data_IF_614969312890
#
_entry.id   IF_614969312890
#
_cell.length_a   1.000
_cell.length_b   1.000
_cell.length_c   1.000
_cell.angle_alpha   90.00
_cell.angle_beta   90.00
_cell.angle_gamma   90.00
#
_symmetry.space_group_name_H-M   'P 1'
#
loop_
_entity.id
_entity.type
_entity.pdbx_description
1 polymer ?
#
# COMPACT_ATOMS: atom_id res chain seq x y z
N UNK A 1 21.38 39.98 18.84
CA UNK A 1 21.50 38.86 19.78
C UNK A 1 20.23 37.86 20.09
N UNK A 2 19.11 38.68 19.65
CA UNK A 2 17.30 37.76 20.21
C UNK A 2 17.21 37.45 18.75
N UNK A 3 17.18 37.62 17.77
CA UNK A 3 16.93 36.72 16.75
C UNK A 3 17.47 35.43 16.46
N UNK A 4 18.80 34.73 17.13
CA UNK A 4 19.68 33.57 17.01
C UNK A 4 19.06 32.82 17.75
N UNK A 5 18.90 33.11 19.57
CA UNK A 5 18.27 32.55 20.13
C UNK A 5 16.94 31.75 20.30
N UNK A 6 15.84 32.75 19.24
CA UNK A 6 14.82 32.04 18.50
C UNK A 6 14.34 31.53 17.88
N UNK A 7 15.51 31.39 16.61
CA UNK A 7 15.84 30.55 15.87
C UNK A 7 16.49 29.00 16.45
N UNK A 8 17.13 29.36 17.30
CA UNK A 8 17.34 28.01 18.20
C UNK A 8 15.95 27.56 19.09
N UNK A 9 16.04 28.29 19.49
CA UNK A 9 14.71 27.96 20.52
C UNK A 9 13.32 27.08 19.56
N UNK A 10 13.64 27.38 18.09
CA UNK A 10 12.43 26.88 17.37
C UNK A 10 12.84 25.47 16.62
N UNK A 11 14.22 25.41 16.57
CA UNK A 11 14.91 24.56 16.09
C UNK A 11 15.08 23.01 17.14
N UNK A 12 15.65 23.54 18.60
CA UNK A 12 14.84 22.83 19.47
C UNK A 12 13.68 22.26 19.90
N UNK A 13 12.43 23.24 19.59
CA UNK A 13 10.89 22.79 19.75
C UNK A 13 10.65 21.98 18.72
N UNK A 14 11.23 22.11 17.47
CA UNK A 14 11.05 20.93 15.96
C UNK A 14 11.25 19.90 16.17
N UNK A 15 12.83 19.69 16.77
CA UNK A 15 13.15 18.90 17.29
C UNK A 15 12.51 17.21 18.50
N UNK A 16 12.46 18.49 19.59
CA UNK A 16 11.52 17.78 20.38
C UNK A 16 10.45 17.03 20.25
N UNK A 17 9.62 18.00 19.37
CA UNK A 17 8.11 17.90 18.58
C UNK A 17 8.76 16.43 17.65
N UNK A 18 9.40 15.79 16.90
CA UNK A 18 9.84 15.12 16.29
C UNK A 18 10.34 13.74 17.03
N UNK A 19 10.80 14.16 18.59
CA UNK A 19 11.13 12.94 19.25
C UNK A 19 9.91 12.49 20.10
N UNK A 20 9.32 13.35 20.40
CA UNK A 20 7.74 13.42 21.33
C UNK A 20 6.70 12.99 19.99
N UNK A 21 6.92 12.91 18.81
CA UNK A 21 5.89 11.96 17.78
C UNK A 21 6.24 10.77 17.42
N UNK A 22 7.97 10.42 17.34
CA UNK A 22 8.36 9.19 17.60
C UNK A 22 7.78 8.27 18.63
N UNK A 23 7.89 8.88 19.79
CA UNK A 23 7.88 8.30 20.94
C UNK A 23 6.14 7.73 21.08
N UNK A 24 5.25 8.87 20.87
CA UNK A 24 4.15 8.48 20.78
C UNK A 24 3.28 7.21 19.36
N UNK A 25 4.37 7.70 18.57
CA UNK A 25 4.11 6.73 17.32
C UNK A 25 4.69 5.44 17.69
N UNK A 26 5.45 4.73 18.39
CA UNK A 26 5.83 3.87 19.34
C UNK A 26 5.18 2.93 20.26
N UNK A 27 4.30 4.38 20.67
CA UNK A 27 3.57 4.24 22.25
C UNK A 27 2.24 3.68 21.61
N UNK A 28 1.59 4.28 20.42
CA UNK A 28 0.48 4.68 20.12
C UNK A 28 0.21 3.58 18.95
N UNK A 29 1.44 2.60 17.76
CA UNK A 29 1.67 2.54 16.81
C UNK A 29 1.39 2.63 15.94
N UNK A 30 1.33 3.70 15.01
CA UNK A 30 1.85 4.60 13.98
C UNK A 30 2.87 4.86 13.37
N UNK A 31 2.67 3.94 12.21
CA UNK A 31 3.51 4.35 11.05
C UNK A 31 4.39 5.05 10.50
N UNK A 32 5.04 5.95 10.82
CA UNK A 32 5.18 7.65 10.19
C UNK A 32 5.00 7.21 8.26
N UNK A 33 4.90 8.19 7.77
CA UNK A 33 5.32 8.49 6.43
C UNK A 33 6.62 8.01 6.05
N UNK A 34 7.01 7.62 4.68
CA UNK A 34 8.62 7.16 4.53
C UNK A 34 9.23 8.91 4.73
N UNK A 35 10.56 8.72 5.02
CA UNK A 35 11.47 9.73 5.59
C UNK A 35 11.87 10.10 3.78
N UNK A 36 12.33 10.95 3.67
CA UNK A 36 13.51 11.88 2.14
C UNK A 36 14.61 10.87 2.20
N UNK A 37 15.25 10.77 3.58
CA UNK A 37 16.54 10.05 3.47
C UNK A 37 16.64 8.65 4.75
N UNK A 38 16.69 8.09 4.09
CA UNK A 38 16.56 6.34 5.37
C UNK A 38 18.09 5.48 4.50
N UNK A 39 18.45 4.81 5.36
CA UNK A 39 19.30 3.64 4.89
C UNK A 39 18.65 2.88 3.79
N UNK A 40 19.52 1.77 3.52
CA UNK A 40 18.71 0.41 2.87
C UNK A 40 18.04 -0.19 4.09
N UNK A 41 18.82 -0.36 5.28
CA UNK A 41 18.54 -1.21 6.31
C UNK A 41 16.99 -0.55 7.25
N UNK A 42 17.61 0.48 7.37
CA UNK A 42 16.12 1.77 7.91
C UNK A 42 14.94 1.34 6.81
N UNK A 43 15.22 1.17 5.63
CA UNK A 43 13.84 0.98 4.58
C UNK A 43 13.23 -0.33 4.96
N UNK A 44 14.38 -1.49 5.07
CA UNK A 44 13.82 -3.05 5.48
C UNK A 44 12.91 -2.91 6.48
N UNK A 45 13.79 -2.04 7.95
CA UNK A 45 12.93 -2.17 9.07
C UNK A 45 11.36 -1.80 8.71
N UNK A 46 11.22 -0.55 8.38
CA UNK A 46 10.09 -0.15 7.90
C UNK A 46 9.25 -0.50 7.02
N UNK A 47 9.75 -1.58 6.01
CA UNK A 47 8.44 -2.64 5.20
C UNK A 47 8.70 -3.22 6.53
N UNK A 48 9.24 -3.94 6.72
CA UNK A 48 9.24 -5.37 8.22
C UNK A 48 7.89 -4.81 9.11
N UNK A 49 7.84 -3.41 9.22
CA UNK A 49 6.44 -2.69 10.42
C UNK A 49 5.07 -2.96 10.26
N UNK A 50 5.41 -2.40 8.45
CA UNK A 50 4.15 -2.83 7.66
C UNK A 50 3.15 -3.84 7.70
N UNK A 51 4.27 -5.01 6.94
CA UNK A 51 4.31 -6.04 6.84
C UNK A 51 3.08 -6.72 8.08
N UNK A 52 3.85 -6.60 9.37
CA UNK A 52 3.91 -7.24 10.73
C UNK A 52 2.16 -6.75 10.99
N UNK A 53 2.04 -5.58 10.86
CA UNK A 53 0.50 -5.06 10.76
C UNK A 53 -0.41 -5.16 9.93
N UNK A 54 -0.08 -4.78 8.78
CA UNK A 54 -0.96 -5.92 7.59
C UNK A 54 -1.31 -7.50 7.55
N UNK A 55 -1.12 -8.38 8.94
CA UNK A 55 -1.20 -9.65 9.18
C UNK A 55 -0.45 -10.75 8.76
N UNK A 56 0.70 -9.93 8.05
CA UNK A 56 1.94 -11.50 8.02
C UNK A 56 2.42 -11.77 8.97
N UNK A 57 2.82 -12.88 9.21
CA UNK A 57 3.59 -13.79 10.27
C UNK A 57 4.92 -14.75 9.63
N UNK A 58 5.60 -14.74 10.97
CA UNK A 58 6.82 -15.60 11.01
C UNK A 58 7.80 -14.25 10.32
N UNK A 59 7.61 -13.36 10.36
CA UNK A 59 8.39 -11.98 9.37
C UNK A 59 9.44 -11.89 10.02
N UNK A 60 10.98 -12.34 9.41
CA UNK A 60 12.06 -12.52 9.38
C UNK A 60 13.05 -11.30 8.58
N UNK A 61 14.05 -10.97 8.72
CA UNK A 61 15.53 -9.81 8.15
C UNK A 61 16.27 -11.03 8.19
N UNK A 62 16.73 -11.22 6.44
CA UNK A 62 17.82 -11.97 6.37
C UNK A 62 19.19 -10.72 6.78
N UNK A 63 20.24 -11.74 6.65
CA UNK A 63 21.73 -11.32 7.00
C UNK A 63 21.76 -10.37 6.11
N UNK A 64 22.69 -9.61 6.46
CA UNK A 64 23.44 -8.76 5.52
C UNK A 64 24.13 -8.70 4.43
N UNK A 65 24.56 -9.88 4.55
CA UNK A 65 25.68 -9.97 3.27
C UNK A 65 25.40 -11.97 3.10
N UNK A 66 25.69 -12.28 1.56
CA UNK A 66 25.23 -13.60 1.26
C UNK A 66 23.18 -13.61 1.53
N UNK A 67 22.52 -13.03 1.15
CA UNK A 67 20.91 -13.02 1.36
C UNK A 67 20.22 -13.64 0.03
N UNK A 68 21.32 -13.43 -1.01
CA UNK A 68 21.03 -14.04 -1.97
C UNK A 68 19.65 -13.09 -2.79
N UNK A 69 19.52 -12.02 -2.50
CA UNK A 69 19.04 -10.96 -2.72
C UNK A 69 17.24 -10.77 -2.47
N UNK A 70 17.12 -11.19 -0.87
CA UNK A 70 16.22 -11.08 -0.60
C UNK A 70 16.37 -11.10 1.26
N UNK A 71 16.05 -9.37 1.30
CA UNK A 71 16.33 -8.89 2.54
C UNK A 71 15.18 -9.13 4.01
N UNK A 72 13.69 -9.50 3.74
CA UNK A 72 12.70 -9.81 4.42
C UNK A 72 12.20 -11.42 3.72
N UNK A 73 11.61 -11.95 4.71
CA UNK A 73 11.00 -13.52 4.75
C UNK A 73 10.00 -13.23 5.47
N UNK A 74 8.50 -13.46 4.69
CA UNK A 74 7.10 -13.51 5.74
C UNK A 74 6.42 -14.78 5.06
N UNK A 75 5.25 -14.70 6.20
CA UNK A 75 4.24 -15.96 5.79
C UNK A 75 2.76 -14.84 5.84
N UNK A 76 1.74 -14.93 4.69
CA UNK A 76 0.39 -14.87 5.13
C UNK A 76 -0.33 -15.21 4.34
N UNK A 77 -1.48 -15.82 5.25
CA UNK A 77 -2.81 -16.91 4.84
C UNK A 77 -1.99 -18.08 4.19
N UNK A 78 -0.99 -18.17 4.83
CA UNK A 78 -0.58 -19.68 4.66
C UNK A 78 0.54 -19.77 3.56
N UNK A 79 0.57 -18.52 2.57
CA UNK A 79 1.64 -18.38 1.65
C UNK A 79 3.09 -17.85 1.68
N UNK A 80 3.77 -18.41 1.59
CA UNK A 80 5.38 -18.23 2.07
C UNK A 80 5.99 -16.48 1.00
N UNK A 81 6.68 -15.56 1.41
CA UNK A 81 6.77 -14.27 0.71
C UNK A 81 8.08 -14.03 0.99
N UNK A 82 8.90 -13.72 -0.06
CA UNK A 82 10.47 -13.29 -0.25
C UNK A 82 10.58 -12.12 -0.87
N UNK A 83 10.93 -11.10 0.01
CA UNK A 83 10.58 -9.81 -0.32
C UNK A 83 12.06 -9.34 -0.38
N UNK A 84 12.45 -8.57 -1.55
CA UNK A 84 13.62 -7.41 -1.86
C UNK A 84 13.39 -5.78 -1.61
N UNK A 85 13.88 -5.36 -1.00
CA UNK A 85 13.55 -3.82 -0.80
C UNK A 85 14.93 -3.34 -1.04
N UNK A 86 14.38 -1.68 -2.04
CA UNK A 86 15.01 -1.19 -2.70
C UNK A 86 14.50 0.31 -2.77
N UNK A 87 15.59 1.03 -1.81
CA UNK A 87 15.38 2.37 -1.68
C UNK A 87 16.12 3.18 -2.27
N UNK A 88 15.74 3.93 -3.59
CA UNK A 88 16.43 4.68 -4.24
C UNK A 88 16.07 6.03 -4.72
N UNK A 89 16.85 6.80 -5.49
CA UNK A 89 16.22 7.95 -5.83
C UNK A 89 15.98 7.88 -7.20
N UNK A 90 15.79 6.82 -8.19
CA UNK A 90 15.87 6.94 -9.45
C UNK A 90 14.37 5.08 -9.44
N UNK A 91 13.98 5.07 -10.87
CA UNK A 91 13.28 4.05 -10.81
C UNK A 91 13.69 2.76 -10.65
N UNK A 92 13.33 1.50 -10.63
CA UNK A 92 13.92 0.02 -10.26
C UNK A 92 13.87 -0.72 -11.09
N UNK A 93 15.13 -0.85 -12.00
CA UNK A 93 15.30 -1.87 -12.86
C UNK A 93 15.33 -3.37 -12.58
N UNK A 94 15.52 -3.92 -13.67
CA UNK A 94 15.28 -5.53 -14.02
C UNK A 94 16.12 -6.21 -13.21
N UNK A 95 17.35 -5.65 -12.43
CA UNK A 95 18.23 -6.36 -12.03
C UNK A 95 17.41 -6.61 -10.00
N UNK A 96 16.85 -5.94 -9.86
CA UNK A 96 15.89 -6.35 -8.52
C UNK A 96 14.87 -7.31 -8.58
N UNK A 97 13.95 -7.52 -9.71
CA UNK A 97 13.28 -8.49 -10.06
C UNK A 97 13.97 -9.99 -10.33
N UNK A 98 15.60 -10.04 -10.75
CA UNK A 98 16.17 -11.10 -11.14
C UNK A 98 16.72 -11.57 -9.89
N UNK A 99 16.68 -10.81 -8.89
CA UNK A 99 17.42 -10.98 -7.78
C UNK A 99 16.09 -11.38 -6.73
N UNK A 100 15.03 -10.78 -6.38
CA UNK A 100 13.97 -11.38 -5.74
C UNK A 100 13.85 -12.86 -6.31
N UNK A 101 13.57 -13.36 -7.47
CA UNK A 101 13.30 -14.12 -8.09
C UNK A 101 13.73 -15.55 -7.71
N UNK A 102 15.28 -14.91 -7.78
CA UNK A 102 16.38 -16.06 -7.92
C UNK A 102 16.77 -16.35 -6.42
N UNK A 103 16.37 -15.45 -5.37
CA UNK A 103 16.46 -15.19 -3.85
C UNK A 103 14.96 -15.86 -3.50
N UNK A 104 13.99 -15.88 -3.77
CA UNK A 104 12.42 -16.50 -3.25
C UNK A 104 13.10 -18.11 -3.82
N UNK A 105 13.49 -18.52 -4.87
CA UNK A 105 13.34 -19.90 -5.38
C UNK A 105 14.65 -20.66 -4.60
N UNK A 106 15.42 -19.40 -3.78
CA UNK A 106 17.01 -20.06 -3.26
C UNK A 106 16.97 -20.55 -1.94
N UNK A 107 15.39 -19.96 -1.06
CA UNK A 107 14.74 -20.15 0.41
C UNK A 107 13.54 -21.04 0.08
N UNK A 108 13.24 -21.86 -0.85
CA UNK A 108 11.98 -22.02 -0.99
C UNK A 108 10.81 -21.57 -0.86
N UNK A 109 10.66 -20.49 -0.95
CA UNK A 109 9.07 -19.36 -0.86
C UNK A 109 8.69 -19.54 -2.32
N UNK A 110 7.26 -19.16 -2.13
CA UNK A 110 6.32 -18.96 -2.93
C UNK A 110 6.32 -17.80 -3.89
N UNK A 111 6.50 -16.50 -3.11
CA UNK A 111 6.06 -15.46 -3.98
C UNK A 111 7.11 -14.60 -3.61
N UNK A 112 7.96 -14.14 -4.77
CA UNK A 112 8.55 -13.01 -4.73
C UNK A 112 7.89 -11.60 -5.13
N UNK A 113 8.62 -10.73 -4.18
CA UNK A 113 8.01 -9.25 -4.22
C UNK A 113 9.23 -8.17 -3.83
N UNK A 114 9.24 -7.62 -5.16
CA UNK A 114 10.04 -6.02 -5.24
C UNK A 114 9.63 -5.10 -4.40
N UNK A 115 10.19 -4.51 -3.50
CA UNK A 115 9.70 -3.16 -3.24
C UNK A 115 10.32 -2.06 -3.12
N UNK A 116 9.79 -0.89 -3.40
CA UNK A 116 10.48 0.04 -3.23
C UNK A 116 9.83 1.81 -3.13
N UNK A 117 10.21 2.73 -2.77
CA UNK A 117 10.16 3.83 -2.31
C UNK A 117 9.73 4.68 -3.84
N UNK A 118 10.43 4.37 -5.20
CA UNK A 118 9.88 4.78 -6.63
C UNK A 118 9.32 4.19 -7.03
N UNK A 119 9.39 4.21 -8.45
CA UNK A 119 8.49 3.07 -9.28
C UNK A 119 9.74 2.41 -10.00
N UNK A 120 8.74 1.60 -10.99
CA UNK A 120 9.89 0.48 -11.30
C UNK A 120 9.74 0.71 -13.11
N UNK A 121 10.80 0.61 -13.83
CA UNK A 121 11.01 0.69 -15.44
C UNK A 121 10.20 -0.43 -15.54
N UNK A 122 9.74 -0.09 -17.47
CA UNK A 122 8.75 -0.97 -17.82
C UNK A 122 9.43 -2.42 -18.26
N UNK A 123 11.00 -2.22 -18.31
CA UNK A 123 11.57 -3.73 -18.59
C UNK A 123 11.38 -4.16 -17.28
N UNK A 124 11.23 -4.42 -16.24
CA UNK A 124 11.12 -4.47 -15.16
C UNK A 124 9.71 -5.18 -14.54
N UNK A 125 8.81 -4.02 -15.27
CA UNK A 125 7.22 -4.56 -14.85
C UNK A 125 6.77 -5.83 -15.86
N UNK A 126 7.80 -5.95 -17.20
CA UNK A 126 7.65 -6.83 -18.40
C UNK A 126 8.44 -7.99 -17.60
N UNK A 127 9.48 -7.90 -17.13
CA UNK A 127 10.08 -9.05 -16.79
C UNK A 127 9.29 -9.77 -15.37
N UNK A 128 9.41 -8.97 -14.40
CA UNK A 128 8.30 -9.03 -13.09
C UNK A 128 7.25 -9.80 -13.44
N UNK A 129 6.39 -9.34 -14.10
CA UNK A 129 4.94 -10.63 -15.04
C UNK A 129 5.37 -11.75 -15.91
N UNK A 130 6.42 -11.86 -16.89
CA UNK A 130 6.56 -12.84 -16.70
C UNK A 130 7.48 -14.11 -15.66
N UNK A 131 7.71 -13.33 -14.48
CA UNK A 131 8.81 -14.87 -13.92
C UNK A 131 7.41 -14.54 -12.51
N UNK A 132 6.64 -13.48 -12.50
CA UNK A 132 5.54 -14.07 -11.64
C UNK A 132 5.88 -13.13 -9.98
N UNK A 133 6.43 -12.44 -10.71
CA UNK A 133 7.53 -11.34 -9.24
C UNK A 133 6.63 -10.49 -8.90
N UNK A 134 6.15 -9.78 -7.60
CA UNK A 134 4.96 -8.76 -7.45
C UNK A 134 5.65 -7.33 -7.16
N UNK A 135 5.31 -6.75 -7.58
CA UNK A 135 5.99 -5.25 -7.11
C UNK A 135 5.22 -4.80 -6.43
N UNK A 136 5.66 -3.82 -5.63
CA UNK A 136 5.47 -2.91 -4.48
C UNK A 136 5.91 -1.41 -4.66
N UNK A 137 5.47 -0.68 -5.00
CA UNK A 137 6.07 0.78 -6.01
C UNK A 137 5.65 1.71 -4.54
N UNK A 138 6.31 2.70 -4.80
CA UNK A 138 6.25 3.89 -3.64
C UNK A 138 4.44 4.17 -3.53
N UNK A 139 3.78 3.83 -4.11
CA UNK A 139 2.31 4.14 -4.14
C UNK A 139 1.56 2.93 -3.75
N UNK A 140 1.84 1.73 -3.85
CA UNK A 140 1.64 0.67 -3.00
C UNK A 140 1.94 0.69 -1.85
N UNK A 141 2.85 0.71 -1.23
CA UNK A 141 3.74 0.66 -0.13
C UNK A 141 3.64 1.80 0.52
N UNK A 142 2.40 2.93 0.56
CA UNK A 142 2.01 4.14 1.14
C UNK A 142 0.32 3.85 1.52
N UNK A 143 0.16 2.99 0.21
CA UNK A 143 -1.20 2.17 0.35
C UNK A 143 -1.05 1.20 1.54
N UNK A 144 -0.25 0.62 1.43
CA UNK A 144 -0.18 -1.09 2.63
C UNK A 144 0.42 -0.19 4.28
N UNK A 145 1.24 0.84 3.87
CA UNK A 145 1.16 2.09 5.31
C UNK A 145 -0.13 2.40 6.10
N UNK A 146 -0.96 2.92 4.82
CA UNK A 146 -2.41 3.38 5.06
C UNK A 146 -3.06 2.01 6.11
N UNK A 147 -3.31 0.58 5.33
CA UNK A 147 -3.78 -0.34 5.81
C UNK A 147 -3.27 -0.84 7.36
N UNK A 148 -1.84 -0.61 7.68
CA UNK A 148 -1.02 -1.18 8.76
C UNK A 148 -1.88 -0.33 9.79
N UNK A 149 -1.97 1.36 9.59
CA UNK A 149 -2.31 2.19 10.12
C UNK A 149 -4.17 1.91 10.70
N UNK A 150 -5.11 1.32 9.75
CA UNK A 150 -6.06 1.34 10.08
C UNK A 150 -6.17 0.73 11.81
N UNK A 151 -5.77 0.11 12.11
CA UNK A 151 -5.53 -0.59 13.30
C UNK A 151 -5.07 0.13 14.04
N UNK A 152 -4.40 0.90 14.21
CA UNK A 152 -3.72 1.57 15.40
C UNK A 152 -4.84 2.37 16.19
N UNK A 153 -5.11 2.26 17.71
CA UNK A 153 -5.65 2.69 18.66
C UNK A 153 -6.28 4.07 18.68
N UNK A 154 -5.08 4.95 18.00
CA UNK A 154 -5.33 6.56 17.87
C UNK A 154 -5.97 6.96 16.21
N UNK A 155 -6.21 5.55 15.41
CA UNK A 155 -6.57 6.06 14.00
C UNK A 155 -8.23 5.72 14.35
N UNK A 156 -8.84 4.83 14.91
CA UNK A 156 -10.49 4.58 15.20
C UNK A 156 -10.67 5.76 16.44
N UNK A 157 -10.12 6.88 16.81
CA UNK A 157 -10.61 7.60 16.92
C UNK A 157 -10.72 9.50 16.02
N UNK A 158 -10.13 9.17 15.30
CA UNK A 158 -10.06 10.55 14.11
C UNK A 158 -10.53 9.50 12.95
N UNK A 159 -11.18 8.39 12.31
CA UNK A 159 -11.54 8.07 11.61
C UNK A 159 -13.73 7.87 11.64
N UNK A 160 -13.89 8.21 12.83
CA UNK A 160 -15.54 8.06 12.49
C UNK A 160 -15.85 9.32 11.18
N UNK A 161 -14.77 10.16 10.90
CA UNK A 161 -15.24 11.24 9.65
C UNK A 161 -14.65 11.09 8.71
N UNK A 162 -14.05 9.70 8.18
CA UNK A 162 -13.55 9.59 6.95
C UNK A 162 -14.30 8.99 5.90
N UNK A 163 -14.57 9.30 4.70
CA UNK A 163 -15.48 8.17 3.94
C UNK A 163 -14.63 7.58 3.36
N UNK A 164 -15.39 6.04 3.31
CA UNK A 164 -14.76 4.90 2.79
C UNK A 164 -14.18 5.22 1.01
N UNK A 165 -13.08 4.61 0.86
CA UNK A 165 -12.63 5.05 -0.53
C UNK A 165 -13.05 5.20 -2.03
N UNK A 166 -13.97 4.08 -1.77
CA UNK A 166 -15.27 3.77 -2.73
C UNK A 166 -16.61 4.71 -2.60
N UNK A 167 -16.86 5.04 -1.80
CA UNK A 167 -17.72 6.23 -0.80
C UNK A 167 -18.13 7.21 -2.23
N UNK A 168 -17.27 7.81 -3.16
CA UNK A 168 -17.44 8.76 -4.33
C UNK A 168 -17.98 7.89 -5.12
N UNK A 169 -17.26 6.64 -5.30
CA UNK A 169 -17.68 6.09 -6.37
C UNK A 169 -18.79 5.50 -6.25
N UNK A 170 -19.24 4.91 -4.81
CA UNK A 170 -20.65 4.06 -5.00
C UNK A 170 -21.86 5.59 -5.02
N UNK A 171 -21.79 6.58 -4.56
CA UNK A 171 -22.45 7.78 -4.75
C UNK A 171 -22.86 7.96 -6.19
N UNK A 172 -21.64 8.25 -7.17
CA UNK A 172 -21.93 8.41 -8.33
C UNK A 172 -22.73 7.22 -9.06
N UNK A 173 -22.32 5.91 -8.79
CA UNK A 173 -23.19 4.84 -9.25
C UNK A 173 -24.62 4.71 -9.00
N UNK A 174 -24.79 5.33 -7.80
CA UNK A 174 -26.25 5.39 -7.32
C UNK A 174 -27.08 6.22 -7.98
N UNK A 175 -26.54 7.62 -7.93
CA UNK A 175 -26.92 8.43 -8.60
C UNK A 175 -27.37 8.21 -10.00
N UNK A 176 -26.27 7.81 -11.08
CA UNK A 176 -26.29 7.15 -12.85
C UNK A 176 -27.46 6.21 -12.47
N UNK A 177 -27.23 5.19 -11.75
CA UNK A 177 -28.10 3.73 -11.80
C UNK A 177 -27.66 2.99 -12.27
N UNK A 178 -26.38 3.34 -12.67
CA UNK A 178 -25.00 2.46 -13.46
C UNK A 178 -23.49 2.42 -13.11
N UNK A 179 -22.55 1.89 -13.68
CA UNK A 179 -21.54 2.00 -13.71
C UNK A 179 -20.86 1.63 -14.93
N UNK A 180 -19.92 2.54 -15.09
CA UNK A 180 -18.71 2.40 -16.53
C UNK A 180 -17.67 3.17 -15.98
N UNK A 181 -16.63 2.71 -16.96
CA UNK A 181 -15.22 3.09 -16.52
C UNK A 181 -15.18 4.81 -17.09
N UNK A 182 -16.25 5.33 -17.74
CA UNK A 182 -16.32 6.19 -18.81
C UNK A 182 -17.26 7.31 -18.23
N UNK A 183 -17.94 6.76 -16.99
CA UNK A 183 -18.63 7.58 -15.94
C UNK A 183 -17.90 7.79 -14.76
N UNK A 184 -17.18 7.07 -14.38
CA UNK A 184 -16.45 7.14 -12.79
C UNK A 184 -15.26 8.54 -13.89
N UNK A 185 -14.76 8.11 -14.67
CA UNK A 185 -13.68 9.08 -15.84
C UNK A 185 -14.55 10.49 -15.69
N UNK A 186 -15.63 10.78 -15.61
CA UNK A 186 -15.81 12.22 -16.38
C UNK A 186 -15.90 12.63 -14.87
N UNK A 187 -16.82 12.16 -13.84
CA UNK A 187 -17.26 12.72 -12.49
C UNK A 187 -16.43 12.45 -11.34
N UNK A 188 -15.28 11.85 -11.42
CA UNK A 188 -14.02 11.60 -10.18
C UNK A 188 -12.74 11.79 -10.75
N UNK A 189 -12.55 12.39 -11.98
CA UNK A 189 -11.11 12.67 -13.09
C UNK A 189 -10.21 11.59 -12.39
N UNK A 190 -10.62 10.25 -12.13
CA UNK A 190 -9.68 9.11 -11.72
C UNK A 190 -8.85 8.56 -12.69
N UNK A 191 -7.55 7.74 -12.83
CA UNK A 191 -6.83 7.20 -13.55
C UNK A 191 -7.77 6.24 -14.18
N UNK A 192 -8.07 6.02 -15.42
CA UNK A 192 -8.37 4.71 -15.84
C UNK A 192 -8.16 3.53 -15.27
N UNK A 193 -6.63 2.88 -15.08
CA UNK A 193 -6.28 1.95 -14.52
C UNK A 193 -6.98 1.70 -12.71
N UNK A 194 -6.72 2.37 -12.33
CA UNK A 194 -7.74 2.70 -10.68
C UNK A 194 -9.16 2.40 -11.22
N UNK A 195 -9.61 2.91 -12.01
CA UNK A 195 -11.29 2.58 -12.36
C UNK A 195 -11.69 1.38 -12.66
N UNK A 196 -11.01 1.18 -13.96
CA UNK A 196 -10.86 -0.62 -14.03
C UNK A 196 -10.70 -1.31 -12.81
N UNK A 197 -9.55 -1.32 -11.57
CA UNK A 197 -9.75 -2.26 -10.49
C UNK A 197 -11.08 -1.74 -9.50
N UNK A 198 -11.51 -0.84 -9.42
CA UNK A 198 -12.40 -0.64 -8.67
C UNK A 198 -13.66 -1.09 -9.33
N UNK A 199 -14.20 -1.11 -10.31
CA UNK A 199 -14.92 -1.74 -11.02
C UNK A 199 -14.98 -3.34 -11.12
N UNK A 200 -14.04 -3.81 -10.99
CA UNK A 200 -13.71 -5.49 -10.88
C UNK A 200 -14.05 -5.24 -9.36
N UNK A 201 -13.26 -4.48 -8.89
CA UNK A 201 -13.81 -4.99 -6.68
C UNK A 201 -15.30 -5.03 -6.55
N UNK A 202 -15.66 -3.88 -7.54
CA UNK A 202 -17.23 -3.66 -6.86
C UNK A 202 -17.97 -4.93 -7.75
N UNK A 203 -17.91 -5.49 -9.03
CA UNK A 203 -18.69 -7.13 -9.14
C UNK A 203 -17.96 -8.12 -8.33
N UNK A 204 -17.01 -7.95 -7.93
CA UNK A 204 -16.31 -9.15 -6.72
C UNK A 204 -17.52 -9.24 -5.92
N UNK A 205 -17.68 -8.05 -5.41
CA UNK A 205 -18.65 -8.25 -4.05
C UNK A 205 -20.40 -7.73 -4.08
N UNK A 206 -20.67 -7.98 -5.59
CA UNK A 206 -21.81 -8.43 -5.99
C UNK A 206 -22.87 -6.77 -6.05
N UNK A 207 -21.86 -5.89 -5.58
CA UNK A 207 -22.64 -4.75 -5.56
C UNK A 207 -22.78 -4.02 -7.24
N UNK A 208 -22.32 -4.28 -8.20
CA UNK A 208 -22.64 -4.13 -9.98
C UNK A 208 -22.29 -5.65 -10.29
N UNK A 209 -22.97 -5.79 -11.86
CA UNK A 209 -22.85 -7.07 -12.62
C UNK A 209 -21.52 -6.93 -13.34
N UNK A 210 -21.32 -7.69 -13.91
CA UNK A 210 -20.41 -8.38 -14.71
C UNK A 210 -20.56 -6.82 -16.05
N UNK A 211 -19.51 -6.68 -16.99
CA UNK A 211 -19.40 -5.81 -17.69
C UNK A 211 -20.37 -6.13 -19.27
N UNK A 212 -21.66 -5.16 -19.99
CA UNK A 212 -22.30 -6.02 -21.07
C UNK A 212 -21.10 -5.34 -22.08
N UNK A 213 -21.76 -5.42 -22.85
CA UNK A 213 -21.26 -5.45 -24.95
C UNK A 213 -20.90 -3.37 -24.79
N UNK A 214 -21.75 -2.81 -24.30
CA UNK A 214 -21.52 -1.21 -24.14
C UNK A 214 -20.76 -0.96 -23.04
N UNK A 215 -19.81 -1.75 -22.33
CA UNK A 215 -18.95 -1.50 -21.25
C UNK A 215 -19.99 -0.79 -19.51
N UNK A 216 -21.10 -1.23 -19.56
CA UNK A 216 -22.08 -1.13 -18.71
C UNK A 216 -22.15 -2.11 -17.66
N UNK A 217 -22.30 -1.75 -16.53
CA UNK A 217 -22.73 -2.42 -15.27
C UNK A 217 -23.91 -2.20 -14.65
N UNK A 218 -24.53 -3.18 -14.37
CA UNK A 218 -25.59 -3.01 -13.84
C UNK A 218 -25.31 -2.50 -12.26
N UNK A 219 -26.24 -1.80 -11.49
CA UNK A 219 -25.96 -1.58 -9.83
C UNK A 219 -26.88 -2.49 -9.50
N UNK A 220 -26.76 -2.95 -7.99
CA UNK A 220 -27.39 -3.91 -7.56
C UNK A 220 -27.60 -3.56 -5.88
N UNK A 221 -26.94 -3.17 -5.57
CA UNK A 221 -27.29 -2.29 -4.11
C UNK A 221 -28.11 -1.19 -4.71
N UNK A 222 -29.28 -0.56 -2.94
CA UNK A 222 -30.28 0.27 -2.93
C UNK A 222 -29.58 1.62 -2.67
N UNK A 223 -28.50 1.09 -1.42
CA UNK A 223 -28.00 2.95 -1.10
C UNK A 223 -26.50 2.61 -0.58
N UNK A 224 -26.41 3.63 -0.76
CA UNK A 224 -24.57 3.69 -0.06
C UNK A 224 -24.51 3.34 1.26
N UNK A 225 -25.35 2.98 2.38
CA UNK A 225 -25.03 1.98 3.55
C UNK A 225 -25.11 0.48 3.15
N UNK A 226 -25.66 0.15 2.46
CA UNK A 226 -25.50 -1.21 1.26
C UNK A 226 -24.00 -1.46 1.07
N UNK A 227 -23.76 -1.06 -0.04
CA UNK A 227 -22.77 -0.83 -0.52
C UNK A 227 -21.49 -0.87 0.15
N UNK A 228 -21.52 0.20 1.24
CA UNK A 228 -20.25 0.07 2.18
C UNK A 228 -20.33 -0.82 2.92
N UNK A 229 -21.30 -1.56 3.71
CA UNK A 229 -21.63 -3.17 4.58
C UNK A 229 -20.92 -4.20 3.49
N UNK A 230 -21.29 -4.46 2.30
CA UNK A 230 -21.03 -5.66 1.26
C UNK A 230 -19.54 -5.45 1.15
N UNK A 231 -19.16 -3.89 1.26
CA UNK A 231 -17.41 -4.06 1.01
C UNK A 231 -16.61 -4.10 2.48
N UNK A 232 -17.43 -4.01 4.01
CA UNK A 232 -17.10 -4.43 4.78
C UNK A 232 -16.75 -5.59 5.32
N UNK A 233 -17.52 -6.88 4.36
CA UNK A 233 -18.35 -8.37 4.69
C UNK A 233 -16.91 -8.56 4.68
N UNK A 234 -15.73 -8.25 3.51
CA UNK A 234 -14.75 -8.84 3.38
C UNK A 234 -13.42 -8.97 3.65
N UNK A 235 -13.94 -8.58 5.27
CA UNK A 235 -12.27 -8.49 6.30
C UNK A 235 -12.55 -9.40 7.33
N UNK A 236 -13.44 -10.18 7.40
CA UNK A 236 -13.74 -11.08 8.61
C UNK A 236 -13.39 -12.34 8.11
#
# INVERSE_FOLDING_TARGET
MIRGLFRCLLWILQKVGHLIGCIIGFVFGWIPRLKKHMSGEEFEEYVYEILKRIGYKHIRLTQKSGDYGVDILATYKGIHYAFQCKYYSKPVGVSAVQQAYSGCEYYDYDEAVVVTNQTFTRQAHALAMRNGVILWDGEKLNQMRRLANRHALFYRFHHQKMPHPYEDVLQVILEAGYASTDLLYQHLNMNISRIDYILDDLEFYDIVSSEDDYGIREVYISSLEEGLKLLERSHI
#
